data_IF_410946902196
#
_entry.id   IF_410946902196
#
_cell.length_a   1.000
_cell.length_b   1.000
_cell.length_c   1.000
_cell.angle_alpha   90.00
_cell.angle_beta   90.00
_cell.angle_gamma   90.00
#
_symmetry.space_group_name_H-M   'P 1'
#
loop_
_entity.id
_entity.type
_entity.pdbx_description
1 polymer ?
#
# COMPACT_ATOMS: atom_id res chain seq x y z
N UNK A 1 -8.46 10.11 3.73
CA UNK A 1 -8.66 9.21 4.73
C UNK A 1 -8.74 9.61 5.96
N UNK A 2 -10.00 9.52 6.83
CA UNK A 2 -9.78 9.55 8.14
C UNK A 2 -8.84 9.29 9.32
N UNK A 3 -8.74 10.29 10.39
CA UNK A 3 -8.34 9.74 11.44
C UNK A 3 -8.68 7.93 11.99
N UNK A 4 -9.28 7.71 12.20
CA UNK A 4 -10.31 6.55 11.88
C UNK A 4 -9.60 5.52 11.53
N UNK A 5 -10.02 5.79 9.70
CA UNK A 5 -9.55 4.61 8.98
C UNK A 5 -8.05 4.53 9.30
N UNK A 6 -6.98 5.06 9.44
CA UNK A 6 -6.12 5.35 9.31
C UNK A 6 -5.08 4.82 10.70
N UNK A 7 -6.26 4.63 11.85
CA UNK A 7 -6.24 4.32 12.97
C UNK A 7 -6.46 2.81 12.66
N UNK A 8 -7.58 2.26 12.01
CA UNK A 8 -8.26 0.83 11.68
C UNK A 8 -7.40 0.38 11.39
N UNK A 9 -6.59 0.36 10.08
CA UNK A 9 -5.67 -0.03 8.98
C UNK A 9 -4.49 -0.46 9.84
N UNK A 10 -3.93 0.36 10.76
CA UNK A 10 -2.82 0.10 11.43
C UNK A 10 -3.05 -1.10 12.57
N UNK A 11 -4.16 -1.27 13.01
CA UNK A 11 -4.12 -1.78 14.30
C UNK A 11 -5.11 -3.71 13.59
N UNK A 12 -5.36 -3.57 12.17
CA UNK A 12 -6.27 -4.68 11.73
C UNK A 12 -5.61 -5.41 11.43
N UNK A 13 -4.42 -5.52 11.47
CA UNK A 13 -3.46 -6.74 11.44
C UNK A 13 -2.83 -7.64 12.17
N UNK A 14 -1.74 -8.66 12.04
CA UNK A 14 -1.46 -9.56 13.20
C UNK A 14 0.00 -9.46 13.76
N UNK A 15 0.49 -10.37 14.74
CA UNK A 15 1.93 -10.41 14.76
C UNK A 15 2.90 -10.91 13.40
N UNK A 16 4.33 -10.18 13.42
CA UNK A 16 4.85 -10.86 12.24
C UNK A 16 6.46 -10.27 12.84
N UNK A 17 7.60 -11.12 12.41
CA UNK A 17 8.96 -10.89 13.15
C UNK A 17 9.24 -10.35 12.15
N UNK A 18 10.06 -8.73 12.67
CA UNK A 18 11.06 -8.05 12.33
C UNK A 18 12.32 -8.59 12.70
N UNK A 19 13.56 -9.14 12.45
CA UNK A 19 14.64 -8.97 13.22
C UNK A 19 14.53 -9.83 14.73
N UNK A 20 13.86 -11.11 14.43
CA UNK A 20 13.79 -11.59 15.34
C UNK A 20 12.94 -10.99 16.87
N UNK A 21 12.17 -9.91 16.77
CA UNK A 21 10.97 -9.49 17.47
C UNK A 21 9.58 -9.12 16.67
N UNK A 22 8.61 -10.45 17.80
CA UNK A 22 7.46 -10.25 17.42
C UNK A 22 6.97 -8.53 17.45
N UNK A 23 6.13 -8.51 15.70
CA UNK A 23 5.58 -6.72 16.29
C UNK A 23 4.10 -7.12 15.53
N UNK A 24 3.27 -6.24 15.85
CA UNK A 24 2.14 -6.17 15.77
C UNK A 24 2.01 -4.88 13.84
N UNK A 25 1.51 -5.76 13.05
CA UNK A 25 2.01 -5.00 11.83
C UNK A 25 0.55 -5.01 11.29
N UNK A 26 0.13 -4.16 10.64
CA UNK A 26 -1.06 -3.88 9.11
C UNK A 26 -1.02 -5.36 8.29
N UNK A 27 -2.24 -5.47 8.15
CA UNK A 27 -2.41 -6.93 7.24
C UNK A 27 -1.95 -6.20 5.36
N UNK A 28 -1.85 -6.79 4.61
CA UNK A 28 -1.20 -6.74 3.66
C UNK A 28 -2.30 -5.60 2.49
N UNK A 29 -3.76 -6.49 2.84
CA UNK A 29 -4.78 -5.47 2.32
C UNK A 29 -4.65 -4.03 2.73
N UNK A 30 -4.83 -3.77 3.94
CA UNK A 30 -4.69 -2.38 4.13
C UNK A 30 -3.54 -1.80 3.75
N UNK A 31 -2.27 -2.43 4.08
CA UNK A 31 -0.80 -1.75 3.92
C UNK A 31 -1.38 -1.32 2.10
N UNK A 32 -1.76 -2.34 1.22
CA UNK A 32 -1.81 -1.53 -0.35
C UNK A 32 -2.99 -0.50 -0.24
N UNK A 33 -3.82 -0.62 0.49
CA UNK A 33 -4.91 0.41 0.34
C UNK A 33 -4.55 1.96 0.86
N UNK A 34 -3.85 2.05 1.74
CA UNK A 34 -2.79 3.24 2.01
C UNK A 34 -1.58 3.52 1.34
N UNK A 35 -1.63 3.17 0.90
CA UNK A 35 -0.64 3.47 -0.71
C UNK A 35 -1.20 4.16 -1.70
N UNK A 36 -2.28 3.13 -2.11
CA UNK A 36 -3.59 3.85 -3.39
C UNK A 36 -3.92 5.18 -2.47
N UNK A 37 -3.92 5.21 -1.35
CA UNK A 37 -4.89 6.92 -0.96
C UNK A 37 -3.60 7.81 -0.99
N UNK A 38 -2.33 7.63 -0.82
CA UNK A 38 -1.35 8.09 -0.25
C UNK A 38 -0.55 8.53 -1.54
N UNK A 39 -0.92 7.47 -2.94
CA UNK A 39 -0.65 7.68 -4.60
C UNK A 39 -1.59 8.98 -4.54
N UNK A 40 -3.05 9.09 -4.44
CA UNK A 40 -4.12 9.85 -5.07
C UNK A 40 -4.09 11.11 -4.36
N UNK A 41 -3.30 11.50 -2.98
CA UNK A 41 -3.40 12.39 -2.74
C UNK A 41 -2.59 13.97 -3.26
N UNK A 42 -3.70 14.95 -3.37
CA UNK A 42 -2.72 15.86 -4.29
C UNK A 42 -1.25 16.52 -3.40
N UNK A 43 -0.75 17.36 -4.76
CA UNK A 43 0.49 18.04 -4.12
C UNK A 43 1.37 17.05 -3.69
N UNK A 44 1.94 15.76 -3.95
CA UNK A 44 2.95 14.78 -3.79
C UNK A 44 4.04 15.23 -4.55
N UNK A 45 4.86 15.94 -4.07
CA UNK A 45 6.46 15.48 -4.77
C UNK A 45 6.36 14.16 -5.92
N UNK A 46 6.98 14.46 -6.77
CA UNK A 46 7.03 13.30 -8.29
C UNK A 46 7.86 12.55 -7.39
N UNK A 47 9.23 12.60 -6.71
CA UNK A 47 9.72 10.81 -6.50
C UNK A 47 8.80 10.06 -5.15
N UNK A 48 7.85 11.39 -4.11
CA UNK A 48 7.14 10.81 -2.97
C UNK A 48 5.79 9.96 -4.36
N UNK A 49 5.06 10.21 -5.20
CA UNK A 49 4.73 9.60 -6.39
C UNK A 49 5.10 8.12 -6.85
N UNK A 50 6.51 8.17 -7.55
CA UNK A 50 6.78 7.12 -7.74
C UNK A 50 7.29 6.10 -7.04
N UNK A 51 7.59 6.63 -5.60
CA UNK A 51 7.81 5.64 -4.26
C UNK A 51 6.99 4.97 -4.29
N UNK A 52 5.32 5.42 -4.01
CA UNK A 52 3.99 4.69 -4.10
C UNK A 52 4.15 3.95 -5.46
N UNK A 53 3.75 3.74 -6.39
CA UNK A 53 3.94 2.74 -7.23
C UNK A 53 4.78 1.92 -7.47
N UNK A 54 5.82 2.22 -7.21
CA UNK A 54 6.94 0.84 -7.05
C UNK A 54 6.43 0.19 -5.48
N UNK A 55 6.60 0.17 -4.59
CA UNK A 55 5.51 0.13 -3.29
C UNK A 55 4.81 -0.74 -3.54
N UNK A 56 3.50 -0.32 -4.23
CA UNK A 56 2.44 -0.90 -4.72
C UNK A 56 2.77 -2.15 -5.71
N UNK A 57 3.88 -1.81 -6.82
CA UNK A 57 4.31 -3.17 -7.58
C UNK A 57 4.56 -4.00 -7.17
N UNK A 58 5.66 -3.95 -6.01
CA UNK A 58 6.26 -4.63 -5.14
C UNK A 58 4.97 -5.68 -4.05
N UNK A 59 4.50 -5.05 -4.13
CA UNK A 59 3.47 -5.68 -2.86
C UNK A 59 2.27 -6.63 -3.42
N UNK A 60 2.38 -6.49 -4.68
CA UNK A 60 1.25 -7.05 -5.81
C UNK A 60 2.17 -8.41 -6.20
N UNK A 61 2.89 -7.98 -7.19
CA UNK A 61 4.22 -8.96 -7.00
C UNK A 61 4.46 -10.44 -6.10
N UNK A 62 4.61 -9.80 -4.85
CA UNK A 62 5.07 -10.56 -3.88
C UNK A 62 3.77 -11.35 -3.33
N UNK A 63 2.27 -10.32 -3.74
CA UNK A 63 1.12 -11.18 -2.92
C UNK A 63 0.24 -10.76 -4.22
N UNK A 64 -0.31 -11.96 -5.38
CA UNK A 64 -0.94 -11.88 -6.55
C UNK A 64 -2.25 -11.92 -6.22
N UNK A 65 -2.80 -12.22 -4.81
CA UNK A 65 -4.22 -11.84 -4.84
C UNK A 65 -4.04 -10.22 -4.38
N UNK A 66 -4.17 -10.04 -3.98
CA UNK A 66 -4.05 -8.18 -3.48
C UNK A 66 -4.31 -7.49 -5.18
N UNK A 67 -3.84 -7.82 -6.08
CA UNK A 67 -4.38 -7.39 -7.20
C UNK A 67 -5.94 -7.23 -7.60
N UNK A 68 -6.55 -7.92 -7.25
CA UNK A 68 -8.37 -7.76 -6.85
C UNK A 68 -8.77 -6.39 -6.10
N UNK A 69 -7.82 -5.79 -5.46
CA UNK A 69 -8.09 -4.56 -4.89
C UNK A 69 -7.31 -3.38 -5.60
N UNK A 70 -6.97 -3.33 -6.63
CA UNK A 70 -6.08 -2.56 -7.51
C UNK A 70 -7.31 -1.54 -8.44
N UNK A 71 -7.11 -0.48 -7.76
CA UNK A 71 -8.59 0.54 -8.95
C UNK A 71 -7.84 0.44 -9.98
N UNK A 72 -8.45 0.58 -11.15
CA UNK A 72 -8.27 0.92 -12.65
C UNK A 72 -6.77 2.35 -12.90
N UNK A 73 -7.06 3.29 -12.45
CA UNK A 73 -6.22 4.00 -12.60
C UNK A 73 -4.93 4.18 -11.70
N UNK A 74 -4.54 3.36 -10.97
CA UNK A 74 -3.60 2.54 -10.61
C UNK A 74 -2.87 1.43 -11.56
N UNK A 75 -3.61 0.61 -11.57
CA UNK A 75 -3.35 -0.39 -12.78
C UNK A 75 -2.78 -0.12 -13.94
N UNK A 76 -3.53 1.25 -14.40
CA UNK A 76 -3.26 2.13 -16.25
C UNK A 76 -1.53 3.17 -15.48
N UNK A 77 -1.64 3.38 -14.20
CA UNK A 77 -0.51 3.84 -13.97
C UNK A 77 0.67 3.42 -13.71
N UNK A 78 0.83 1.84 -13.29
CA UNK A 78 1.93 0.44 -13.16
C UNK A 78 2.15 0.14 -14.68
N UNK A 79 1.27 0.07 -15.95
CA UNK A 79 1.52 -0.30 -17.16
C UNK A 79 2.44 0.63 -17.41
N UNK A 80 1.89 1.85 -17.32
CA UNK A 80 2.71 2.96 -18.36
C UNK A 80 4.33 3.24 -17.90
N UNK A 81 4.60 2.77 -16.59
CA UNK A 81 6.08 2.34 -15.85
C UNK A 81 6.66 1.53 -16.73
N UNK A 82 6.33 0.47 -16.88
CA UNK A 82 6.78 -0.66 -17.97
C UNK A 82 7.29 0.47 -19.39
#
# INVERSE_FOLDING_TARGET
MTAKQFYDWQTGGGAADAHGILLRVACLEDTLLEKIEAFRAPDRRRSKTLKYLSDIARLVESHPHLERLLSDDVREKLRAAH
#
